data_IF_104651949460
#
_entry.id   IF_104651949460
#
_cell.length_a   1.000
_cell.length_b   1.000
_cell.length_c   1.000
_cell.angle_alpha   90.00
_cell.angle_beta   90.00
_cell.angle_gamma   90.00
#
_symmetry.space_group_name_H-M   'P 1'
#
loop_
_entity.id
_entity.type
_entity.pdbx_description
1 polymer ?
#
# COMPACT_ATOMS: atom_id res chain seq x y z
N UNK A 1 -8.64 -18.98 -11.54
CA UNK A 1 -8.93 -18.46 -10.56
C UNK A 1 -7.43 -17.37 -10.61
N UNK A 2 -7.81 -15.78 -10.95
CA UNK A 2 -6.54 -15.06 -11.32
C UNK A 2 -6.33 -14.84 -9.74
N UNK A 3 -5.04 -14.75 -9.77
CA UNK A 3 -4.28 -13.91 -8.76
C UNK A 3 -4.13 -12.75 -8.69
N UNK A 4 -4.98 -12.30 -7.76
CA UNK A 4 -5.09 -10.61 -7.31
C UNK A 4 -3.70 -9.91 -6.92
N UNK A 5 -2.53 -9.79 -7.65
CA UNK A 5 -1.35 -9.43 -7.10
C UNK A 5 -1.22 -7.93 -6.36
N UNK A 6 -0.54 -7.74 -5.88
CA UNK A 6 -0.39 -6.53 -5.31
C UNK A 6 0.47 -5.67 -7.14
N UNK A 7 0.43 -4.39 -7.01
CA UNK A 7 0.65 -3.52 -7.76
C UNK A 7 1.53 -2.57 -7.69
N UNK A 8 2.49 -2.05 -7.96
CA UNK A 8 2.94 -1.27 -7.83
C UNK A 8 2.59 0.21 -7.13
N UNK A 9 1.43 0.63 -7.80
CA UNK A 9 0.62 2.02 -7.81
C UNK A 9 0.20 1.33 -6.18
N UNK A 10 -0.10 0.54 -6.05
CA UNK A 10 -1.13 0.05 -4.52
C UNK A 10 -0.31 -0.19 -3.54
N UNK A 11 1.23 -0.50 -3.79
CA UNK A 11 2.01 -0.89 -2.73
C UNK A 11 2.71 0.52 -2.61
N UNK A 12 2.93 1.60 -3.19
CA UNK A 12 3.27 2.94 -3.06
C UNK A 12 2.07 3.85 -2.17
N UNK A 13 0.66 3.71 -2.88
CA UNK A 13 -0.21 4.29 -1.38
C UNK A 13 -0.31 3.63 -0.38
N UNK A 14 -0.04 2.20 -0.21
CA UNK A 14 0.41 1.44 0.74
C UNK A 14 1.87 1.80 1.90
N UNK A 15 2.97 2.42 0.92
CA UNK A 15 4.01 3.02 1.68
C UNK A 15 4.07 4.40 2.08
N UNK A 16 3.20 5.30 1.14
CA UNK A 16 2.93 6.80 1.53
C UNK A 16 2.12 6.68 2.48
N UNK A 17 1.25 6.13 2.95
CA UNK A 17 0.60 5.89 4.21
C UNK A 17 1.57 5.16 5.62
N UNK A 18 2.80 4.42 5.33
CA UNK A 18 3.31 3.94 6.60
C UNK A 18 4.28 5.57 6.81
N UNK A 19 4.77 5.71 5.51
CA UNK A 19 5.66 7.30 5.59
C UNK A 19 5.03 8.42 6.30
N UNK A 20 3.79 8.88 5.83
CA UNK A 20 3.20 9.45 6.98
C UNK A 20 2.78 9.15 8.42
N UNK A 21 3.11 7.79 8.93
CA UNK A 21 2.84 7.37 10.06
C UNK A 21 4.31 7.36 10.84
N UNK A 22 5.41 7.78 9.77
CA UNK A 22 6.84 7.43 10.16
C UNK A 22 7.16 6.13 10.46
N UNK A 23 6.63 5.52 9.61
CA UNK A 23 7.20 4.00 10.11
C UNK A 23 6.34 3.03 11.22
N UNK A 24 5.65 3.43 11.28
CA UNK A 24 4.84 2.49 12.36
C UNK A 24 3.50 2.36 12.10
N UNK A 25 3.57 0.89 12.14
CA UNK A 25 2.42 -0.04 12.12
C UNK A 25 0.79 0.17 12.65
N UNK A 26 0.11 0.52 11.73
CA UNK A 26 -1.01 0.46 11.71
C UNK A 26 -2.17 -1.16 12.21
N UNK A 27 -3.08 -0.56 12.47
CA UNK A 27 -4.16 -2.30 12.76
C UNK A 27 -4.90 -1.66 11.49
N UNK A 28 -5.92 -2.67 11.04
CA UNK A 28 -6.88 -2.87 10.61
C UNK A 28 -8.49 -1.90 10.77
N UNK A 29 -8.34 -1.11 11.92
CA UNK A 29 -9.47 -0.42 12.51
C UNK A 29 -8.62 0.76 12.18
N UNK A 30 -7.57 1.13 12.27
CA UNK A 30 -7.28 2.43 11.89
C UNK A 30 -7.45 3.33 11.43
N UNK A 31 -8.22 4.29 11.17
CA UNK A 31 -9.00 5.76 9.88
C UNK A 31 -8.55 5.08 8.63
N UNK A 32 -7.03 5.95 8.85
CA UNK A 32 -6.35 5.90 7.51
C UNK A 32 -6.16 4.62 6.59
N UNK A 33 -6.50 3.34 7.18
CA UNK A 33 -6.33 1.79 6.37
C UNK A 33 -7.81 1.53 5.84
N UNK A 34 -8.67 2.12 6.56
CA UNK A 34 -10.13 1.82 6.00
C UNK A 34 -10.00 3.14 4.81
N UNK A 35 -9.87 3.91 4.97
CA UNK A 35 -9.94 5.08 3.90
C UNK A 35 -9.05 4.66 2.33
N UNK A 36 -7.82 3.78 2.82
CA UNK A 36 -7.10 3.28 1.61
C UNK A 36 -7.91 2.00 1.23
N UNK A 37 -8.40 0.99 2.06
CA UNK A 37 -9.05 -0.18 1.55
C UNK A 37 -10.12 0.57 0.80
N UNK A 38 -11.14 1.21 0.74
CA UNK A 38 -12.00 1.61 0.27
C UNK A 38 -11.69 2.60 -0.56
N UNK A 39 -10.56 3.59 -0.92
CA UNK A 39 -9.58 3.81 -2.23
C UNK A 39 -9.22 2.84 -2.99
N UNK A 40 -8.47 1.69 -2.83
CA UNK A 40 -7.90 0.48 -3.41
C UNK A 40 -9.23 -0.40 -4.09
N UNK A 41 -10.22 -0.62 -3.15
CA UNK A 41 -11.75 -1.29 -3.80
C UNK A 41 -12.23 -0.37 -5.06
N UNK A 42 -11.62 1.04 -5.04
CA UNK A 42 -12.44 1.72 -6.41
C UNK A 42 -11.61 1.74 -7.89
N UNK A 43 -10.35 1.02 -7.26
CA UNK A 43 -9.84 0.64 -8.35
C UNK A 43 -10.24 -0.06 -9.19
N UNK A 44 -9.93 0.21 -10.81
CA UNK A 44 -10.49 -0.43 -11.78
C UNK A 44 -9.41 -2.12 -12.38
N UNK A 45 -8.48 -1.98 -11.12
CA UNK A 45 -7.40 -3.05 -12.07
C UNK A 45 -7.43 -4.20 -12.13
N UNK A 46 -7.96 -4.76 -11.24
CA UNK A 46 -9.07 -6.28 -11.83
C UNK A 46 -10.44 -6.14 -11.37
N UNK A 47 -10.41 -6.59 -12.77
CA UNK A 47 -12.45 -7.42 -12.84
C UNK A 47 -13.05 -7.60 -11.46
N UNK A 48 -14.20 -7.07 -10.95
CA UNK A 48 -15.28 -7.79 -9.87
C UNK A 48 -15.36 -9.13 -9.74
N UNK A 49 -15.31 -9.76 -10.98
CA UNK A 49 -15.19 -11.56 -10.60
C UNK A 49 -14.06 -12.08 -10.22
N UNK A 50 -12.97 -11.65 -10.42
CA UNK A 50 -12.09 -12.28 -10.34
C UNK A 50 -11.55 -11.78 -8.66
N UNK A 51 -11.50 -11.23 -8.18
CA UNK A 51 -11.65 -10.24 -6.60
C UNK A 51 -12.11 -11.34 -5.59
N UNK A 52 -11.01 -12.10 -4.95
CA UNK A 52 -11.36 -12.57 -3.32
C UNK A 52 -11.88 -11.56 -2.67
N UNK A 53 -12.86 -12.56 -1.80
CA UNK A 53 -13.78 -12.15 -0.77
C UNK A 53 -12.96 -10.97 0.56
N UNK A 54 -11.57 -11.49 0.37
CA UNK A 54 -10.50 -10.14 1.18
C UNK A 54 -9.68 -8.97 0.37
N UNK A 55 -10.03 -9.01 -1.18
CA UNK A 55 -9.78 -8.43 -2.14
C UNK A 55 -9.20 -6.57 -1.30
N UNK A 56 -8.16 -6.17 -0.73
CA UNK A 56 -7.97 -4.54 -0.24
C UNK A 56 -8.49 -4.63 1.20
N UNK A 57 -9.03 -5.38 1.65
CA UNK A 57 -9.86 -5.43 3.29
C UNK A 57 -8.65 -4.95 4.01
N UNK A 58 -9.28 -4.16 4.85
CA UNK A 58 -8.38 -3.34 5.84
C UNK A 58 -7.22 -4.19 6.46
N UNK A 59 -7.60 -5.44 6.83
CA UNK A 59 -6.81 -6.26 7.36
C UNK A 59 -5.47 -6.46 6.07
N UNK A 60 -5.97 -6.85 5.14
CA UNK A 60 -5.07 -6.86 3.97
C UNK A 60 -3.93 -5.72 4.11
N UNK A 61 -4.51 -4.62 3.86
CA UNK A 61 -3.78 -3.40 3.82
C UNK A 61 -2.94 -3.33 4.99
N UNK A 62 -3.58 -3.59 6.38
CA UNK A 62 -2.57 -3.28 7.51
C UNK A 62 -1.50 -4.40 7.10
N UNK A 63 -2.06 -5.42 6.76
CA UNK A 63 -0.68 -6.27 6.60
C UNK A 63 0.56 -5.95 5.49
N UNK A 64 -0.15 -5.48 4.79
CA UNK A 64 0.90 -5.03 3.28
C UNK A 64 1.48 -3.61 4.13
N UNK A 65 1.22 -2.77 4.92
CA UNK A 65 2.35 -1.89 5.27
C UNK A 65 2.94 -2.24 6.49
N UNK A 66 2.55 -3.41 6.91
CA UNK A 66 3.50 -4.17 7.79
C UNK A 66 4.99 -4.64 7.19
N UNK A 67 4.65 -5.50 6.11
CA UNK A 67 5.47 -5.65 5.23
C UNK A 67 6.24 -4.71 4.49
N UNK A 68 6.03 -3.50 3.95
CA UNK A 68 6.72 -2.65 3.80
C UNK A 68 7.40 -1.87 4.49
N UNK A 69 6.99 -1.96 5.87
CA UNK A 69 7.93 -1.30 6.87
C UNK A 69 8.96 -2.21 6.97
N UNK A 70 8.65 -3.97 7.26
CA UNK A 70 10.07 -4.64 7.08
C UNK A 70 11.25 -4.31 7.10
N UNK A 71 10.84 -3.44 5.47
CA UNK A 71 11.91 -3.52 4.42
C UNK A 71 12.63 -1.88 4.64
N UNK A 72 11.83 -1.10 5.18
CA UNK A 72 12.37 0.22 5.84
C UNK A 72 13.73 -0.07 7.01
N UNK A 73 15.06 0.63 6.70
CA UNK A 73 16.05 0.45 7.40
C UNK A 73 16.20 0.61 8.63
N UNK A 74 15.06 1.53 9.60
CA UNK A 74 14.47 1.59 10.38
C UNK A 74 13.74 0.49 11.11
N UNK A 75 13.70 -0.95 10.28
CA UNK A 75 12.55 -1.85 10.73
C UNK A 75 12.86 -2.08 11.96
N UNK A 76 12.17 -2.60 12.75
CA UNK A 76 11.86 -3.62 14.23
C UNK A 76 12.57 -4.94 13.73
N UNK A 77 13.12 -5.54 15.38
CA UNK A 77 14.14 -6.90 14.41
C UNK A 77 12.33 -8.15 14.50
N UNK A 78 11.55 -7.83 14.92
CA UNK A 78 10.38 -8.91 14.75
C UNK A 78 9.33 -8.04 13.46
N UNK A 79 9.63 -7.64 12.70
CA UNK A 79 8.91 -7.26 11.35
C UNK A 79 8.39 -8.08 10.65
N UNK A 80 7.61 -8.13 9.75
CA UNK A 80 6.44 -8.93 8.76
C UNK A 80 7.81 -9.36 7.61
N UNK A 81 7.79 -10.46 7.45
CA UNK A 81 8.47 -10.82 6.54
C UNK A 81 8.08 -9.71 4.87
N UNK A 82 9.00 -9.47 4.40
CA UNK A 82 9.25 -8.42 2.82
C UNK A 82 9.30 -9.86 1.72
N UNK A 83 9.24 -8.84 0.65
CA UNK A 83 9.30 -9.44 -0.74
C UNK A 83 10.29 -8.65 -1.41
N UNK A 84 10.91 -9.45 -2.56
CA UNK A 84 11.41 -8.37 -3.39
C UNK A 84 10.86 -7.14 -3.93
N UNK A 85 9.56 -7.17 -3.92
CA UNK A 85 8.69 -6.11 -4.58
C UNK A 85 8.78 -4.84 -3.88
N UNK A 86 8.61 -4.70 -2.19
CA UNK A 86 8.51 -4.14 -1.59
C UNK A 86 9.75 -2.97 -1.42
N UNK A 87 11.04 -3.92 -0.75
CA UNK A 87 12.28 -3.23 -0.97
C UNK A 87 12.51 -2.38 -2.53
N UNK A 88 12.44 -1.88 -2.96
CA UNK A 88 12.47 -0.74 -4.11
C UNK A 88 11.41 0.54 -4.16
N UNK A 89 10.73 0.17 -3.16
CA UNK A 89 9.57 1.12 -2.76
C UNK A 89 9.97 1.97 -2.14
N UNK A 90 10.31 0.76 -0.87
CA UNK A 90 10.93 1.47 0.78
C UNK A 90 12.02 2.59 0.46
N UNK A 91 12.70 2.02 -0.59
CA UNK A 91 14.76 2.81 -0.73
C UNK A 91 14.13 3.93 -1.19
N UNK A 92 12.98 4.08 -2.21
CA UNK A 92 12.79 5.60 -3.26
C UNK A 92 11.48 6.21 -1.95
N UNK A 93 11.41 5.84 -0.95
CA UNK A 93 10.82 6.93 -0.02
C UNK A 93 12.01 7.26 1.31
N UNK A 94 12.80 6.57 1.24
CA UNK A 94 13.51 6.76 2.21
C UNK A 94 14.90 7.56 1.08
N UNK A 95 14.72 7.10 0.12
CA UNK A 95 16.04 8.20 -0.66
C UNK A 95 15.51 9.57 -0.86
N UNK A 96 14.35 9.90 -1.19
CA UNK A 96 13.50 11.27 -1.80
C UNK A 96 11.98 11.38 -1.65
N UNK A 97 11.12 11.64 -0.53
CA UNK A 97 10.30 12.03 0.03
C UNK A 97 9.35 12.21 -0.76
N UNK A 98 9.77 13.43 -1.38
CA UNK A 98 9.30 14.35 -2.57
C UNK A 98 8.81 13.81 -3.69
N UNK A 99 8.98 13.46 -4.51
CA UNK A 99 8.68 12.33 -5.94
C UNK A 99 7.72 11.76 -5.48
N UNK A 100 8.30 10.45 -4.74
CA UNK A 100 7.47 9.73 -3.89
C UNK A 100 6.00 10.05 -3.44
N UNK A 101 5.63 11.25 -2.78
CA UNK A 101 4.64 11.80 -2.35
C UNK A 101 3.90 12.50 -3.54
N UNK A 102 4.61 13.41 -4.60
CA UNK A 102 4.06 13.29 -5.76
C UNK A 102 3.23 12.13 -6.39
N UNK A 103 3.73 11.29 -6.67
CA UNK A 103 3.59 9.73 -7.52
C UNK A 103 2.59 9.66 -6.82
N UNK A 104 2.33 9.47 -5.40
CA UNK A 104 1.24 8.56 -4.66
C UNK A 104 0.21 9.53 -4.82
N UNK A 105 0.31 10.40 -4.72
CA UNK A 105 -1.13 11.52 -4.67
C UNK A 105 -1.61 11.85 -6.33
N UNK A 106 -0.87 11.67 -7.50
CA UNK A 106 -1.16 11.43 -8.87
C UNK A 106 -2.13 9.86 -9.50
N UNK A 107 -1.23 8.68 -8.17
CA UNK A 107 -2.03 7.50 -8.32
C UNK A 107 -3.71 7.76 -7.47
N UNK A 108 -3.97 8.04 -6.23
CA UNK A 108 -5.47 8.75 -5.63
C UNK A 108 -5.90 9.41 -6.67
N UNK A 109 -5.50 10.88 -7.84
CA UNK A 109 -6.16 11.55 -8.52
C UNK A 109 -6.38 10.33 -9.37
N UNK A 110 -5.95 9.41 -9.94
CA UNK A 110 -6.38 8.87 -11.45
C UNK A 110 -7.59 7.70 -10.42
N UNK A 111 -6.73 7.25 -9.84
CA UNK A 111 -8.28 6.24 -9.32
C UNK A 111 -9.72 6.80 -8.66
N UNK A 112 -9.27 8.10 -8.04
CA UNK A 112 -10.65 8.99 -7.85
C UNK A 112 -11.19 9.27 -9.42
N UNK A 113 -10.66 9.73 -10.28
CA UNK A 113 -11.39 9.88 -12.22
C UNK A 113 -11.11 8.74 -12.46
N UNK A 114 -11.05 7.28 -11.91
CA UNK A 114 -11.48 5.61 -13.13
C UNK A 114 -10.92 5.93 -13.81
N UNK A 115 -9.44 6.07 -13.89
CA UNK A 115 -8.22 6.20 -14.61
C UNK A 115 -7.50 5.02 -14.57
N UNK A 116 -7.38 4.33 -13.45
CA UNK A 116 -6.91 3.15 -12.87
C UNK A 116 -7.57 2.06 -12.38
#
# INVERSE_FOLDING_TARGET
MVRCLWTEEEMILAADLADDRGWKGPNSATPEVVELSELLNRAKIYPLHDRPENFRSPSSVSRKIGNLIGSHPSAPRNALRTSAGEVPIVNRFVDDRTPMKRQAADIRVRIRRGLL
#
